data_IF_659002038086
#
_entry.id   IF_659002038086
#
_cell.length_a   1.000
_cell.length_b   1.000
_cell.length_c   1.000
_cell.angle_alpha   90.00
_cell.angle_beta   90.00
_cell.angle_gamma   90.00
#
_symmetry.space_group_name_H-M   'P 1'
#
loop_
_entity.id
_entity.type
_entity.pdbx_description
1 polymer ?
#
# COMPACT_ATOMS: atom_id res chain seq x y z
N UNK A 1 32.06 -29.76 -58.73
CA UNK A 1 32.79 -28.31 -58.21
C UNK A 1 32.51 -26.94 -58.77
N UNK A 2 31.40 -26.91 -59.46
CA UNK A 2 30.54 -25.76 -59.90
C UNK A 2 29.89 -25.64 -59.12
N UNK A 3 28.77 -26.37 -58.51
CA UNK A 3 27.96 -25.97 -57.97
C UNK A 3 28.22 -25.52 -55.93
N UNK A 4 29.45 -26.04 -55.89
CA UNK A 4 30.21 -25.95 -54.19
C UNK A 4 31.06 -24.18 -54.53
N UNK A 5 31.22 -23.57 -55.58
CA UNK A 5 31.70 -22.25 -56.16
C UNK A 5 30.61 -21.55 -56.20
N UNK A 6 29.64 -21.79 -56.67
CA UNK A 6 28.54 -20.91 -56.83
C UNK A 6 27.41 -20.66 -55.45
N UNK A 7 27.53 -21.86 -54.63
CA UNK A 7 27.44 -21.78 -52.71
C UNK A 7 28.36 -21.11 -52.22
N UNK A 8 29.45 -21.11 -52.21
CA UNK A 8 30.34 -20.37 -51.85
C UNK A 8 30.27 -18.74 -52.39
N UNK A 9 30.32 -18.23 -53.42
CA UNK A 9 29.81 -16.87 -53.66
C UNK A 9 28.64 -16.07 -53.18
N UNK A 10 27.28 -17.17 -52.87
CA UNK A 10 25.98 -16.75 -52.74
C UNK A 10 26.29 -16.15 -51.08
N UNK A 11 27.40 -17.35 -50.43
CA UNK A 11 27.74 -17.15 -48.64
C UNK A 11 28.21 -15.59 -48.46
N UNK A 12 29.36 -15.36 -49.31
CA UNK A 12 29.64 -14.04 -49.85
C UNK A 12 28.89 -13.35 -50.06
N UNK A 13 28.04 -13.14 -50.68
CA UNK A 13 26.89 -12.08 -50.98
C UNK A 13 25.97 -11.74 -50.14
N UNK A 14 25.33 -12.71 -48.89
CA UNK A 14 24.72 -12.58 -48.12
C UNK A 14 25.13 -12.18 -47.09
N UNK A 15 26.69 -12.43 -47.07
CA UNK A 15 27.19 -11.98 -45.71
C UNK A 15 27.40 -10.04 -45.95
N UNK A 16 27.56 -9.53 -46.98
CA UNK A 16 27.40 -8.54 -47.93
C UNK A 16 26.08 -7.66 -47.65
N UNK A 17 25.25 -8.03 -48.28
CA UNK A 17 24.06 -7.75 -48.04
C UNK A 17 23.31 -7.59 -46.57
N UNK A 18 24.04 -8.45 -45.29
CA UNK A 18 23.87 -8.22 -44.35
C UNK A 18 24.16 -7.17 -43.45
N UNK A 19 25.39 -7.49 -43.51
CA UNK A 19 26.33 -5.78 -43.62
C UNK A 19 25.29 -4.77 -43.99
N UNK A 20 25.44 -4.52 -45.35
CA UNK A 20 24.54 -3.29 -45.53
C UNK A 20 23.78 -2.96 -45.05
N UNK A 21 22.36 -4.01 -44.75
CA UNK A 21 21.42 -3.99 -43.80
C UNK A 21 21.84 -3.91 -42.81
N UNK A 22 22.56 -4.35 -41.36
CA UNK A 22 22.80 -3.31 -40.81
C UNK A 22 23.14 -2.45 -40.25
N UNK A 23 23.54 -1.46 -41.38
CA UNK A 23 24.12 -0.34 -41.46
C UNK A 23 22.89 0.83 -41.27
N UNK A 24 21.68 0.31 -42.01
CA UNK A 24 20.42 1.12 -41.65
C UNK A 24 19.67 0.45 -40.80
N UNK A 25 19.83 0.11 -39.70
CA UNK A 25 19.15 -0.29 -38.96
C UNK A 25 19.45 0.62 -37.55
N UNK A 26 18.24 1.43 -37.08
CA UNK A 26 18.19 2.64 -36.17
C UNK A 26 17.63 2.20 -34.63
N UNK A 27 17.16 0.74 -34.63
CA UNK A 27 16.29 0.68 -33.49
C UNK A 27 16.71 -0.96 -32.76
N UNK A 28 16.71 -0.83 -31.89
CA UNK A 28 17.00 -2.42 -31.09
C UNK A 28 15.68 -3.56 -31.47
N UNK A 29 14.32 -2.96 -31.75
CA UNK A 29 13.02 -3.65 -31.97
C UNK A 29 13.43 -4.44 -34.13
N UNK A 30 14.23 -3.20 -34.58
CA UNK A 30 14.26 -3.37 -36.03
C UNK A 30 15.72 -4.93 -36.14
N UNK A 31 16.78 -4.58 -35.10
CA UNK A 31 17.79 -5.45 -35.27
C UNK A 31 17.23 -6.97 -34.80
N UNK A 32 16.27 -6.85 -33.99
CA UNK A 32 15.56 -8.12 -33.22
C UNK A 32 14.52 -8.59 -34.17
N UNK A 33 14.04 -8.03 -35.25
CA UNK A 33 13.22 -8.56 -36.24
C UNK A 33 13.90 -9.50 -37.83
N UNK A 34 14.96 -8.23 -38.01
CA UNK A 34 16.19 -8.68 -39.01
C UNK A 34 16.62 -9.55 -38.67
N UNK A 35 17.05 -9.74 -37.17
CA UNK A 35 18.03 -11.19 -36.53
C UNK A 35 17.00 -12.21 -36.77
N UNK A 36 16.22 -12.60 -36.62
CA UNK A 36 14.91 -13.52 -37.14
C UNK A 36 15.06 -14.07 -38.07
N UNK A 37 14.94 -13.10 -38.80
CA UNK A 37 14.61 -13.48 -40.51
C UNK A 37 16.28 -13.82 -41.17
N UNK A 38 17.31 -13.50 -40.56
CA UNK A 38 18.26 -14.28 -40.84
C UNK A 38 18.55 -15.42 -40.25
N UNK A 39 18.34 -15.57 -38.93
CA UNK A 39 19.25 -16.97 -38.37
C UNK A 39 17.97 -17.67 -37.95
N UNK A 40 16.82 -17.68 -38.16
CA UNK A 40 15.53 -18.53 -38.17
C UNK A 40 16.33 -20.32 -38.85
N UNK A 41 16.26 -20.84 -37.77
CA UNK A 41 16.59 -22.50 -38.71
C UNK A 41 15.91 -22.85 -39.67
N UNK A 42 14.26 -22.86 -39.89
CA UNK A 42 13.02 -22.71 -40.26
C UNK A 42 13.30 -21.72 -41.64
N UNK A 43 13.21 -20.29 -41.80
CA UNK A 43 12.61 -19.67 -42.53
C UNK A 43 13.95 -18.73 -43.17
N UNK A 44 14.75 -18.73 -42.25
CA UNK A 44 15.83 -17.46 -42.12
C UNK A 44 16.60 -17.71 -43.69
N UNK A 45 17.34 -17.02 -43.46
CA UNK A 45 18.18 -16.98 -45.01
C UNK A 45 19.43 -18.15 -44.42
N UNK A 46 19.80 -18.42 -43.36
CA UNK A 46 20.90 -19.63 -42.67
C UNK A 46 20.64 -20.58 -42.38
N UNK A 47 19.22 -20.89 -42.38
CA UNK A 47 18.36 -22.12 -42.61
C UNK A 47 18.26 -22.63 -43.87
N UNK A 48 17.96 -21.79 -45.02
CA UNK A 48 17.60 -22.43 -46.17
C UNK A 48 19.07 -22.82 -47.01
N UNK A 49 20.15 -21.91 -46.50
CA UNK A 49 21.72 -22.28 -46.89
C UNK A 49 21.91 -23.62 -46.10
N UNK A 50 21.63 -23.99 -44.80
CA UNK A 50 21.86 -25.37 -44.63
C UNK A 50 20.72 -26.30 -45.24
N UNK A 51 19.57 -26.26 -45.36
CA UNK A 51 18.59 -27.31 -46.51
C UNK A 51 19.48 -27.49 -47.77
N UNK A 52 20.04 -26.55 -48.23
CA UNK A 52 20.92 -26.95 -49.52
C UNK A 52 21.96 -28.06 -49.11
N UNK A 53 22.72 -28.13 -48.23
CA UNK A 53 24.15 -29.13 -47.83
C UNK A 53 23.36 -30.31 -47.85
N UNK A 54 21.65 -30.25 -48.31
CA UNK A 54 21.59 -32.35 -48.93
C UNK A 54 22.06 -32.02 -50.31
N UNK A 55 22.05 -31.27 -50.92
CA UNK A 55 22.31 -31.48 -52.45
C UNK A 55 23.97 -31.56 -52.72
N UNK A 56 25.05 -31.60 -51.76
CA UNK A 56 26.13 -31.33 -51.79
C UNK A 56 26.83 -32.67 -51.71
N UNK A 57 28.07 -33.18 -52.82
CA UNK A 57 28.81 -34.11 -52.15
C UNK A 57 29.18 -34.46 -50.90
N UNK A 58 29.60 -35.73 -50.18
CA UNK A 58 30.24 -36.04 -49.07
C UNK A 58 31.00 -35.34 -48.81
N UNK A 59 31.98 -35.83 -49.80
CA UNK A 59 33.05 -34.97 -49.62
C UNK A 59 33.76 -33.46 -49.29
N UNK A 60 32.34 -32.73 -49.53
CA UNK A 60 32.52 -31.40 -49.66
C UNK A 60 31.69 -30.93 -48.57
N UNK A 61 30.57 -31.67 -47.78
CA UNK A 61 29.64 -31.39 -46.73
C UNK A 61 30.32 -30.71 -45.41
N UNK A 62 31.31 -31.46 -45.21
CA UNK A 62 32.07 -30.19 -44.02
C UNK A 62 33.12 -29.39 -44.15
N UNK A 63 33.14 -28.95 -45.22
CA UNK A 63 33.41 -27.33 -45.64
C UNK A 63 32.60 -26.44 -45.68
N UNK A 64 31.62 -27.01 -46.10
CA UNK A 64 30.27 -26.26 -46.50
C UNK A 64 29.97 -25.13 -45.33
N UNK A 65 29.44 -26.87 -44.47
CA UNK A 65 28.91 -26.77 -43.06
C UNK A 65 29.93 -25.99 -42.30
N UNK A 66 31.14 -26.42 -42.08
CA UNK A 66 32.27 -24.84 -41.48
C UNK A 66 31.61 -23.34 -42.02
N UNK A 67 31.73 -23.10 -43.39
CA UNK A 67 31.45 -21.68 -44.16
C UNK A 67 29.78 -21.13 -43.54
N UNK A 68 29.05 -22.37 -43.19
CA UNK A 68 27.87 -21.91 -43.04
C UNK A 68 27.70 -21.58 -41.44
N UNK A 69 28.74 -22.31 -40.82
CA UNK A 69 28.21 -21.99 -39.09
C UNK A 69 29.19 -20.77 -38.81
N UNK A 70 30.73 -20.73 -40.24
CA UNK A 70 31.18 -19.70 -39.26
C UNK A 70 30.69 -18.22 -39.93
N UNK A 71 29.84 -18.36 -41.07
CA UNK A 71 28.70 -16.82 -41.12
C UNK A 71 27.74 -16.88 -40.29
N UNK A 72 26.73 -18.22 -39.88
CA UNK A 72 26.11 -17.57 -38.78
C UNK A 72 26.70 -17.34 -37.38
N UNK A 73 28.08 -17.87 -37.11
CA UNK A 73 28.62 -17.10 -36.26
C UNK A 73 29.04 -15.67 -35.73
N UNK A 74 29.54 -15.17 -37.20
CA UNK A 74 30.02 -14.26 -37.58
C UNK A 74 28.48 -13.01 -37.43
N UNK A 75 27.45 -13.51 -37.90
CA UNK A 75 26.14 -12.56 -37.79
C UNK A 75 25.80 -12.78 -36.56
N UNK A 76 25.77 -13.12 -35.65
CA UNK A 76 25.47 -13.46 -34.57
C UNK A 76 26.11 -12.06 -33.44
N UNK A 77 27.31 -12.42 -33.52
CA UNK A 77 28.02 -11.97 -32.63
C UNK A 77 27.79 -10.34 -33.57
N UNK A 78 27.81 -9.65 -35.09
CA UNK A 78 27.68 -8.39 -35.10
C UNK A 78 26.09 -8.23 -35.04
N UNK A 79 24.88 -8.93 -34.85
CA UNK A 79 23.67 -8.52 -34.09
C UNK A 79 23.79 -7.75 -32.75
N UNK A 80 24.78 -9.06 -31.86
CA UNK A 80 24.54 -8.97 -30.32
C UNK A 80 25.69 -7.64 -30.35
N UNK A 81 26.32 -7.07 -31.10
CA UNK A 81 27.29 -5.88 -31.14
C UNK A 81 26.35 -4.41 -31.47
N UNK A 82 25.45 -4.86 -32.47
CA UNK A 82 24.69 -3.71 -32.72
C UNK A 82 23.57 -3.18 -31.92
N UNK A 83 22.77 -4.31 -31.29
CA UNK A 83 21.84 -4.35 -30.63
C UNK A 83 22.54 -3.74 -29.15
N UNK A 84 23.62 -4.19 -28.61
CA UNK A 84 24.18 -3.65 -27.45
C UNK A 84 24.24 -1.90 -27.80
N UNK A 85 24.64 -1.88 -28.42
CA UNK A 85 25.36 -0.15 -28.90
C UNK A 85 23.99 0.68 -29.42
N UNK A 86 23.15 0.40 -30.22
CA UNK A 86 21.48 0.86 -29.78
C UNK A 86 20.96 1.09 -28.83
N UNK A 87 21.10 -0.47 -28.04
CA UNK A 87 20.54 0.12 -26.40
C UNK A 87 20.74 0.61 -25.40
N UNK A 88 22.27 0.87 -25.51
CA UNK A 88 22.97 1.29 -24.51
C UNK A 88 22.58 3.34 -25.06
N UNK A 89 22.23 3.41 -26.57
CA UNK A 89 22.13 4.50 -26.95
C UNK A 89 20.58 5.16 -26.32
N UNK A 90 19.67 3.82 -26.68
CA UNK A 90 18.31 4.49 -26.16
C UNK A 90 18.45 4.57 -24.48
N UNK A 91 18.99 3.85 -24.12
CA UNK A 91 19.34 4.02 -22.68
C UNK A 91 19.86 5.81 -22.50
N UNK A 92 21.11 6.24 -22.73
CA UNK A 92 21.25 7.25 -22.82
C UNK A 92 20.60 8.63 -23.30
N UNK A 93 19.68 8.29 -24.59
CA UNK A 93 18.51 9.31 -24.61
C UNK A 93 17.65 9.59 -23.87
N UNK A 94 17.42 8.44 -22.81
CA UNK A 94 16.28 7.61 -22.08
C UNK A 94 16.35 9.23 -20.60
N UNK A 95 17.40 8.80 -20.48
CA UNK A 95 18.18 8.95 -19.32
C UNK A 95 18.20 11.15 -19.16
N UNK A 96 18.42 11.31 -20.66
CA UNK A 96 18.83 12.47 -20.70
C UNK A 96 17.43 12.90 -20.76
N UNK A 97 16.11 12.58 -21.03
CA UNK A 97 14.95 13.28 -21.77
C UNK A 97 14.14 13.47 -20.16
N UNK A 98 14.34 11.82 -19.12
CA UNK A 98 14.04 11.74 -18.04
C UNK A 98 15.00 12.45 -16.72
N UNK A 99 16.02 13.42 -16.92
CA UNK A 99 16.78 14.36 -15.92
C UNK A 99 15.83 15.06 -15.56
N UNK A 100 15.61 14.90 -13.70
CA UNK A 100 14.76 15.34 -12.71
C UNK A 100 15.92 16.29 -12.48
N UNK A 101 15.66 17.86 -12.34
CA UNK A 101 16.17 18.79 -11.42
C UNK A 101 15.89 18.10 -9.71
N UNK A 102 17.02 17.72 -9.74
CA UNK A 102 16.68 17.68 -8.17
C UNK A 102 17.65 18.60 -6.65
N UNK A 103 17.47 19.62 -7.44
CA UNK A 103 17.61 20.82 -6.47
C UNK A 103 16.44 21.77 -6.28
N UNK A 104 15.22 21.47 -7.48
CA UNK A 104 14.08 21.94 -7.15
C UNK A 104 13.46 21.45 -5.54
N UNK A 105 12.78 22.99 -4.82
CA UNK A 105 12.76 22.43 -3.95
C UNK A 105 11.09 21.71 -3.82
N UNK A 106 11.26 20.29 -2.72
CA UNK A 106 10.03 19.81 -3.16
C UNK A 106 8.95 20.29 -2.83
N UNK A 107 7.66 20.20 -2.90
CA UNK A 107 6.35 20.69 -2.47
C UNK A 107 6.03 20.20 -0.95
N UNK A 108 5.78 21.34 -0.40
CA UNK A 108 5.89 20.72 0.80
C UNK A 108 4.35 20.89 1.35
N UNK A 109 4.12 19.19 1.39
CA UNK A 109 2.91 18.81 1.86
C UNK A 109 2.18 19.72 3.22
N UNK A 110 0.88 20.43 2.78
CA UNK A 110 0.46 20.97 3.70
C UNK A 110 0.23 19.77 5.01
N UNK A 111 0.77 19.61 5.98
CA UNK A 111 0.65 18.77 7.25
C UNK A 111 -0.84 19.35 7.73
N UNK A 112 -2.22 18.42 7.66
CA UNK A 112 -3.84 18.75 8.12
C UNK A 112 -3.41 18.46 9.94
N UNK A 113 -4.24 19.43 9.96
CA UNK A 113 -4.41 19.79 11.57
C UNK A 113 -5.27 18.86 12.06
N UNK A 114 -5.55 18.39 13.31
CA UNK A 114 -6.22 17.87 14.41
C UNK A 114 -7.49 18.48 14.36
N UNK A 115 -8.86 17.65 14.58
CA UNK A 115 -9.93 18.69 14.71
C UNK A 115 -9.88 19.13 16.23
N UNK A 116 -10.58 20.24 16.72
CA UNK A 116 -10.53 20.93 17.96
C UNK A 116 -10.83 19.99 19.17
N UNK A 117 -11.86 19.36 18.77
CA UNK A 117 -12.79 18.11 19.66
C UNK A 117 -11.59 16.81 19.58
N UNK A 118 -10.65 16.83 18.88
CA UNK A 118 -9.74 15.42 19.08
C UNK A 118 -8.48 15.78 19.48
N UNK A 119 -8.59 17.16 19.25
CA UNK A 119 -7.05 18.15 19.95
C UNK A 119 -7.41 17.92 21.48
N UNK A 120 -8.55 18.22 22.12
CA UNK A 120 -9.32 18.44 23.22
C UNK A 120 -9.47 17.02 24.02
N UNK A 121 -10.17 16.14 23.39
CA UNK A 121 -9.63 14.53 23.80
C UNK A 121 -8.42 13.91 23.86
N UNK A 122 -7.67 14.46 23.33
CA UNK A 122 -6.00 13.71 23.62
C UNK A 122 -5.65 14.87 24.69
N UNK A 123 -5.97 15.57 24.85
CA UNK A 123 -5.30 16.39 26.02
C UNK A 123 -6.33 15.64 27.10
N UNK A 124 -7.52 15.31 27.43
CA UNK A 124 -7.87 14.94 28.83
C UNK A 124 -7.39 13.68 28.71
N UNK A 125 -6.90 12.86 27.63
CA UNK A 125 -6.56 11.58 27.94
C UNK A 125 -5.15 11.63 28.58
N UNK A 126 -4.16 12.51 28.05
CA UNK A 126 -2.85 12.67 28.49
C UNK A 126 -2.79 13.05 30.22
N UNK A 127 -3.96 13.59 30.33
CA UNK A 127 -4.24 14.04 31.84
C UNK A 127 -4.34 13.06 32.47
N UNK A 128 -6.12 12.45 32.46
CA UNK A 128 -5.87 11.11 33.11
C UNK A 128 -4.90 10.20 33.10
N UNK A 129 -4.16 9.90 32.00
CA UNK A 129 -3.22 8.79 32.23
C UNK A 129 -1.50 9.40 32.91
N UNK A 130 -1.52 10.70 33.25
CA UNK A 130 -0.60 11.29 33.73
C UNK A 130 -1.09 11.46 35.26
N UNK A 131 -2.30 11.01 35.83
CA UNK A 131 -2.93 10.57 36.83
C UNK A 131 -2.93 9.29 37.22
N UNK A 132 -3.05 8.47 36.43
CA UNK A 132 -2.71 7.07 36.63
C UNK A 132 -3.57 6.51 36.47
N UNK A 133 -4.74 6.83 35.59
CA UNK A 133 -5.63 6.19 34.56
C UNK A 133 -5.47 5.23 33.45
N UNK A 134 -5.71 3.86 33.84
CA UNK A 134 -5.92 3.55 32.21
C UNK A 134 -6.79 4.37 31.08
N UNK A 135 -6.29 3.55 30.20
CA UNK A 135 -7.23 4.38 28.76
C UNK A 135 -8.09 3.02 28.88
N UNK A 136 -9.37 3.00 28.38
CA UNK A 136 -10.22 1.90 28.00
C UNK A 136 -11.29 2.59 26.57
N UNK A 137 -10.94 2.00 25.46
CA UNK A 137 -11.73 2.44 24.09
C UNK A 137 -12.69 1.55 24.20
N UNK A 138 -13.69 1.64 24.72
CA UNK A 138 -14.99 1.21 24.09
C UNK A 138 -15.57 0.91 22.99
N UNK A 139 -16.89 -0.29 22.54
CA UNK A 139 -17.09 -0.38 20.72
C UNK A 139 -18.46 0.98 20.96
N UNK A 140 -18.40 1.24 19.71
CA UNK A 140 -19.51 2.45 19.57
C UNK A 140 -21.00 2.05 19.49
N UNK A 141 -21.10 0.40 19.13
CA UNK A 141 -22.37 -0.16 19.13
C UNK A 141 -21.89 -1.24 20.11
N UNK A 142 -22.93 -1.01 21.02
CA UNK A 142 -23.11 -1.91 21.96
C UNK A 142 -24.60 -2.67 22.35
N UNK A 143 -24.31 -4.17 23.21
CA UNK A 143 -25.88 -4.54 23.59
C UNK A 143 -26.55 -3.40 24.58
N UNK A 144 -28.08 -3.97 24.80
CA UNK A 144 -28.67 -3.49 25.68
C UNK A 144 -28.18 -3.92 27.12
N UNK A 145 -27.94 -4.96 27.25
CA UNK A 145 -27.25 -5.32 28.49
C UNK A 145 -26.12 -4.58 29.11
N UNK A 146 -25.30 -3.89 27.98
CA UNK A 146 -24.25 -3.27 28.61
C UNK A 146 -24.64 -1.54 28.76
N UNK A 147 -25.30 -1.46 27.98
CA UNK A 147 -25.85 -0.08 27.62
C UNK A 147 -26.67 0.55 29.37
N UNK A 148 -27.19 -0.79 29.50
CA UNK A 148 -28.55 -0.19 30.43
C UNK A 148 -28.89 -1.15 31.43
N UNK A 149 -28.66 -2.38 31.43
CA UNK A 149 -29.16 -3.61 31.99
C UNK A 149 -28.23 -3.91 33.18
N UNK A 150 -27.04 -3.70 33.39
CA UNK A 150 -25.93 -3.53 33.72
C UNK A 150 -25.49 -2.28 34.48
N UNK A 151 -26.05 -1.59 33.95
CA UNK A 151 -25.92 -0.22 34.77
C UNK A 151 -27.19 0.10 35.23
N UNK A 152 -27.93 -0.81 35.79
CA UNK A 152 -29.80 -0.67 36.78
C UNK A 152 -30.39 -0.05 36.02
N UNK A 153 -30.55 -0.13 35.07
CA UNK A 153 -31.32 0.77 34.26
C UNK A 153 -32.59 -0.44 33.85
N UNK A 154 -33.55 -0.10 34.27
CA UNK A 154 -34.81 -1.02 34.00
C UNK A 154 -35.52 -0.80 32.35
N UNK A 155 -36.02 -2.16 32.08
CA UNK A 155 -36.66 -1.56 30.87
C UNK A 155 -37.96 -1.15 30.41
N UNK A 156 -38.61 -0.61 31.74
CA UNK A 156 -38.75 0.42 31.74
C UNK A 156 -38.94 1.60 31.99
N UNK A 157 -37.43 2.29 31.89
CA UNK A 157 -36.99 3.52 31.97
C UNK A 157 -36.98 4.16 31.01
N UNK A 158 -37.54 5.40 30.97
CA UNK A 158 -37.36 6.43 29.79
C UNK A 158 -36.51 6.44 28.67
N UNK A 159 -35.09 6.31 29.03
CA UNK A 159 -34.44 6.34 28.48
C UNK A 159 -33.92 5.07 27.54
N UNK A 160 -34.73 4.48 27.70
CA UNK A 160 -34.77 3.24 26.63
C UNK A 160 -35.91 3.21 25.85
N UNK A 161 -36.72 4.49 25.26
CA UNK A 161 -37.31 4.88 24.39
C UNK A 161 -36.73 4.87 23.00
N UNK A 162 -37.53 4.20 22.11
CA UNK A 162 -36.48 4.39 20.70
C UNK A 162 -36.48 5.63 20.21
N UNK A 163 -37.50 6.65 21.43
CA UNK A 163 -37.25 8.60 20.99
C UNK A 163 -35.79 8.98 21.13
N UNK A 164 -34.90 8.51 22.42
CA UNK A 164 -33.63 8.96 22.84
C UNK A 164 -32.47 8.01 22.16
N UNK A 165 -32.80 6.97 21.82
CA UNK A 165 -32.03 5.68 21.49
C UNK A 165 -31.63 5.30 19.98
N UNK A 166 -30.77 4.98 19.44
CA UNK A 166 -30.92 4.86 18.60
C UNK A 166 -30.46 3.13 18.58
N UNK A 167 -31.15 2.52 18.23
CA UNK A 167 -31.66 0.91 17.95
C UNK A 167 -31.50 0.49 16.67
N UNK A 168 -29.98 -0.53 16.43
CA UNK A 168 -29.69 -1.23 15.18
C UNK A 168 -30.52 -2.70 15.13
N UNK A 169 -31.02 -2.92 16.11
CA UNK A 169 -31.52 -4.03 16.56
C UNK A 169 -32.28 -4.52 17.90
N UNK A 170 -33.35 -5.27 18.52
CA UNK A 170 -34.02 -5.42 19.51
C UNK A 170 -32.96 -5.90 20.55
N UNK A 171 -31.51 -6.24 20.26
CA UNK A 171 -30.60 -6.41 21.38
C UNK A 171 -29.44 -5.36 21.35
N UNK A 172 -29.30 -4.50 20.17
CA UNK A 172 -28.35 -3.84 19.58
C UNK A 172 -28.15 -2.60 19.50
N UNK A 173 -27.68 -1.71 20.16
CA UNK A 173 -27.59 0.08 19.72
C UNK A 173 -26.48 0.75 19.48
N UNK A 174 -26.40 1.81 19.24
CA UNK A 174 -25.77 2.90 19.08
C UNK A 174 -25.55 3.11 20.61
N UNK A 175 -24.04 2.90 21.35
CA UNK A 175 -23.99 3.42 22.75
C UNK A 175 -24.26 5.26 23.17
N UNK A 176 -24.94 5.26 24.42
CA UNK A 176 -25.79 6.60 24.80
C UNK A 176 -24.91 7.20 25.53
N UNK A 177 -23.69 6.38 26.52
CA UNK A 177 -22.94 6.69 26.82
C UNK A 177 -21.74 6.17 27.07
N UNK A 178 -20.41 6.67 27.29
CA UNK A 178 -19.17 5.50 27.81
C UNK A 178 -19.01 4.74 29.09
N UNK A 179 -20.39 4.65 29.70
CA UNK A 179 -20.51 4.13 30.89
C UNK A 179 -20.32 2.62 30.82
N UNK A 180 -20.94 1.68 29.71
CA UNK A 180 -20.98 0.72 29.10
C UNK A 180 -19.03 -0.40 29.55
N UNK A 181 -17.98 0.44 29.31
CA UNK A 181 -16.91 0.67 29.04
C UNK A 181 -16.51 0.31 30.83
N UNK A 182 -17.09 0.82 31.57
CA UNK A 182 -16.94 0.38 32.99
C UNK A 182 -17.07 -0.87 33.16
N UNK A 183 -18.86 -1.38 32.99
CA UNK A 183 -18.68 -2.63 33.30
C UNK A 183 -17.78 -3.89 32.46
N UNK A 184 -17.60 -3.63 31.32
CA UNK A 184 -16.37 -4.08 30.64
C UNK A 184 -14.81 -4.30 31.28
N UNK A 185 -14.53 -3.39 31.83
CA UNK A 185 -13.69 -3.41 32.52
C UNK A 185 -13.55 -4.10 34.20
N UNK A 186 -14.51 -4.12 34.75
CA UNK A 186 -15.25 -5.11 35.84
C UNK A 186 -15.40 -6.16 35.90
N UNK A 187 -15.61 -6.68 34.71
CA UNK A 187 -15.61 -7.91 34.03
C UNK A 187 -14.47 -8.46 34.01
N UNK A 188 -13.31 -7.98 33.06
CA UNK A 188 -12.15 -8.20 32.80
C UNK A 188 -11.13 -8.46 34.15
N UNK A 189 -11.03 -7.63 34.98
CA UNK A 189 -10.35 -6.88 35.76
C UNK A 189 -10.82 -6.88 37.61
N UNK A 190 -10.02 -7.19 38.56
CA UNK A 190 -10.35 -7.03 39.54
C UNK A 190 -9.81 -5.83 40.23
N UNK A 191 -10.22 -5.33 41.25
CA UNK A 191 -9.99 -4.06 42.22
C UNK A 191 -8.34 -4.56 43.07
N UNK A 192 -7.99 -3.13 42.50
CA UNK A 192 -7.78 -1.90 42.69
C UNK A 192 -8.43 -1.59 40.49
N UNK A 193 -9.23 -0.85 40.15
CA UNK A 193 -9.16 0.03 38.99
C UNK A 193 -9.26 1.34 38.95
N UNK A 194 -8.94 2.11 38.18
CA UNK A 194 -8.87 3.21 37.37
C UNK A 194 -8.26 3.10 36.06
N UNK A 195 -9.61 3.41 36.09
CA UNK A 195 -9.51 4.13 34.29
C UNK A 195 -10.74 4.99 33.94
N UNK A 196 -10.25 5.64 32.20
CA UNK A 196 -11.37 6.54 31.98
C UNK A 196 -11.53 5.95 30.51
N UNK A 197 -12.82 5.86 30.19
CA UNK A 197 -13.61 5.88 28.93
C UNK A 197 -13.81 7.21 27.93
N UNK A 198 -12.80 7.28 27.21
CA UNK A 198 -13.43 8.49 26.10
C UNK A 198 -13.90 7.60 24.51
N UNK A 199 -14.76 8.51 24.72
CA UNK A 199 -15.71 7.81 23.21
C UNK A 199 -17.00 8.65 22.69
N UNK A 200 -17.09 8.61 21.58
CA UNK A 200 -18.31 9.32 20.94
C UNK A 200 -19.20 8.48 21.47
N UNK A 201 -20.65 8.84 21.69
CA UNK A 201 -21.68 8.83 22.49
C UNK A 201 -23.38 9.46 21.10
N UNK A 202 -24.13 8.42 21.24
CA UNK A 202 -25.36 8.99 20.33
C UNK A 202 -26.64 9.18 20.70
N UNK A 203 -27.31 9.99 20.85
CA UNK A 203 -28.11 9.99 21.27
C UNK A 203 -29.57 10.61 20.29
N UNK A 204 -30.73 10.24 20.25
CA UNK A 204 -31.62 10.60 19.08
C UNK A 204 -32.12 11.88 18.80
N UNK A 205 -31.87 12.68 19.73
CA UNK A 205 -32.59 13.58 20.06
C UNK A 205 -32.74 15.02 18.93
N UNK A 206 -34.27 15.39 18.16
CA UNK A 206 -34.47 16.00 17.01
C UNK A 206 -34.10 17.43 17.96
N UNK A 207 -33.56 18.15 18.20
CA UNK A 207 -33.79 19.47 18.57
C UNK A 207 -32.61 20.37 17.82
N UNK A 208 -32.66 22.09 17.49
CA UNK A 208 -31.54 22.90 17.57
C UNK A 208 -30.56 23.08 18.60
N UNK A 209 -30.87 22.63 19.37
CA UNK A 209 -29.52 22.74 20.30
C UNK A 209 -28.75 21.40 20.73
N UNK A 210 -29.07 20.30 20.41
CA UNK A 210 -28.75 18.93 20.56
C UNK A 210 -28.02 18.50 19.56
N UNK A 211 -26.94 17.57 19.55
CA UNK A 211 -26.17 16.81 18.31
C UNK A 211 -26.52 15.46 18.85
N UNK A 212 -26.84 14.87 17.57
CA UNK A 212 -27.21 13.34 17.70
C UNK A 212 -25.73 12.68 18.10
N UNK A 213 -24.57 13.03 17.87
CA UNK A 213 -23.57 12.71 17.88
C UNK A 213 -22.44 13.49 18.82
N UNK A 214 -21.93 13.59 20.49
CA UNK A 214 -21.15 14.22 20.80
C UNK A 214 -20.19 13.11 21.99
N UNK A 215 -18.72 13.99 22.08
CA UNK A 215 -17.77 13.04 22.88
C UNK A 215 -17.94 13.54 24.11
N UNK A 216 -17.90 12.10 25.14
CA UNK A 216 -17.51 12.13 26.20
C UNK A 216 -16.21 10.96 27.06
N UNK A 217 -16.26 11.35 27.75
CA UNK A 217 -15.28 10.84 29.07
C UNK A 217 -16.08 10.48 30.51
N UNK A 218 -15.75 9.34 31.08
CA UNK A 218 -15.92 8.94 32.24
C UNK A 218 -15.20 8.35 32.42
N UNK A 219 -14.95 8.42 33.94
CA UNK A 219 -13.93 7.87 34.82
C UNK A 219 -14.81 7.39 36.00
N UNK A 220 -13.40 6.17 36.18
CA UNK A 220 -14.17 4.55 37.34
C UNK A 220 -12.88 4.48 38.07
N UNK A 221 -13.12 4.71 39.46
CA UNK A 221 -11.85 4.22 40.42
C UNK A 221 -13.02 3.40 41.11
N UNK A 222 -12.37 1.95 41.84
CA UNK A 222 -13.12 0.85 42.40
C UNK A 222 -11.82 0.60 43.06
N UNK A 223 -11.33 0.85 44.54
CA UNK A 223 -10.34 0.57 45.38
C UNK A 223 -10.87 0.81 46.74
N UNK A 224 -10.26 0.23 47.61
CA UNK A 224 -10.38 -0.04 49.48
C UNK A 224 -10.53 1.69 49.78
N UNK A 225 -11.61 2.27 50.60
CA UNK A 225 -11.60 3.20 51.25
C UNK A 225 -11.50 4.30 50.33
N UNK A 226 -12.31 4.48 49.25
CA UNK A 226 -12.24 5.83 48.75
C UNK A 226 -14.00 6.22 48.87
N UNK A 227 -13.26 7.34 49.00
CA UNK A 227 -14.54 8.28 50.06
C UNK A 227 -14.20 9.43 48.55
N UNK A 228 -15.88 10.25 48.99
CA UNK A 228 -16.04 11.71 48.47
C UNK A 228 -14.87 12.44 48.23
N UNK A 229 -14.10 12.85 49.57
CA UNK A 229 -13.27 13.66 49.12
C UNK A 229 -12.09 13.13 48.49
N UNK A 230 -11.68 11.85 48.18
CA UNK A 230 -10.96 11.62 46.95
C UNK A 230 -11.52 11.85 45.24
N UNK A 231 -12.63 11.57 45.09
CA UNK A 231 -13.46 12.02 44.33
C UNK A 231 -12.89 13.64 44.33
N UNK A 232 -13.37 14.64 44.93
CA UNK A 232 -13.21 15.53 44.73
C UNK A 232 -12.01 15.89 44.48
N UNK A 233 -10.75 15.23 45.41
CA UNK A 233 -9.42 16.01 44.74
C UNK A 233 -8.87 15.54 43.38
N UNK A 234 -9.71 14.73 43.04
CA UNK A 234 -9.34 14.10 41.86
C UNK A 234 -9.93 14.86 40.48
N UNK A 235 -10.91 15.62 40.84
CA UNK A 235 -11.46 17.02 40.20
C UNK A 235 -11.19 17.86 40.09
N UNK A 236 -10.46 18.44 41.59
CA UNK A 236 -9.63 19.52 41.63
C UNK A 236 -8.62 19.27 40.98
N UNK A 237 -7.92 18.63 40.89
CA UNK A 237 -6.54 18.38 40.38
C UNK A 237 -6.38 17.88 38.57
N UNK A 238 -7.99 17.60 38.39
CA UNK A 238 -8.29 17.12 36.52
C UNK A 238 -8.35 19.57 36.29
N UNK A 239 -9.05 19.85 37.00
CA UNK A 239 -9.48 21.33 36.75
C UNK A 239 -8.08 21.99 37.02
N UNK A 240 -7.62 21.43 37.69
CA UNK A 240 -6.27 22.39 37.77
C UNK A 240 -5.50 22.22 36.61
N UNK A 241 -5.10 20.98 36.00
CA UNK A 241 -4.29 20.68 34.21
C UNK A 241 -4.89 21.07 33.81
N UNK A 242 -6.24 21.61 33.48
CA UNK A 242 -6.76 22.05 32.19
C UNK A 242 -6.90 23.67 32.22
N UNK A 243 -7.24 24.23 33.20
CA UNK A 243 -7.60 25.67 33.27
C UNK A 243 -6.44 26.39 33.99
N UNK A 244 -5.55 25.86 34.41
CA UNK A 244 -4.50 26.53 35.57
C UNK A 244 -4.71 26.78 36.85
N UNK A 245 -3.40 26.83 37.36
CA UNK A 245 -3.92 26.81 39.49
C UNK A 245 -4.60 28.32 39.48
N UNK A 246 -5.56 28.12 40.65
CA UNK A 246 -6.51 29.12 41.01
C UNK A 246 -7.76 29.47 40.19
N UNK A 247 -8.25 28.08 39.47
CA UNK A 247 -9.17 27.75 38.96
C UNK A 247 -10.34 27.36 40.12
#
# INVERSE_FOLDING_TARGET
MAEFTELSEKIAKIKTEVQDELAKLESSKSVYEYKKNILDGKTGLIGSLMKQMGKIPNEQKAEYGKKVNELKAWAQNHFEELDAKLKAEEMRLRYESEKIDVTMPAVKNEKGNLHPVTQVRNQLTDIFASMGFDIYEGTEIETDYYNFTALNTPQDHPARDMQDTFYLSPDFLLRTQTSAGQIHVMEAKKPPIKVVSPGKVFRSDDDATHSPMFTQMEGLVVDKGITLCDLKGMLDEFVQKIFGKGT
#
